data_IF_284367516037
#
_entry.id   IF_284367516037
#
_cell.length_a   1.000
_cell.length_b   1.000
_cell.length_c   1.000
_cell.angle_alpha   90.00
_cell.angle_beta   90.00
_cell.angle_gamma   90.00
#
_symmetry.space_group_name_H-M   'P 1'
#
loop_
_entity.id
_entity.type
_entity.pdbx_description
1 polymer ?
#
# COMPACT_ATOMS: atom_id res chain seq x y z
N UNK A 1 -0.29 11.92 -15.31
CA UNK A 1 0.08 12.20 -14.11
C UNK A 1 -1.47 11.57 -13.31
N UNK A 2 -2.03 12.44 -13.87
CA UNK A 2 -4.04 12.71 -13.31
C UNK A 2 -3.95 10.94 -13.63
N UNK A 3 -3.56 10.05 -14.57
CA UNK A 3 -4.21 8.89 -14.46
C UNK A 3 -3.66 7.75 -13.41
N UNK A 4 -2.60 8.04 -13.12
CA UNK A 4 -1.86 7.30 -12.03
C UNK A 4 -2.69 7.32 -10.86
N UNK A 5 -2.77 9.02 -10.10
CA UNK A 5 -4.02 8.74 -9.52
C UNK A 5 -5.02 7.82 -9.86
N UNK A 6 -5.72 8.62 -10.68
CA UNK A 6 -7.05 7.81 -10.81
C UNK A 6 -7.18 6.15 -10.82
N UNK A 7 -6.35 5.47 -10.83
CA UNK A 7 -5.33 4.40 -10.52
C UNK A 7 -5.57 4.26 -9.54
N UNK A 8 -5.25 5.04 -8.85
CA UNK A 8 -5.10 4.24 -7.12
C UNK A 8 -6.23 4.54 -6.47
N UNK A 9 -6.99 5.55 -6.82
CA UNK A 9 -8.30 5.99 -5.83
C UNK A 9 -9.59 4.89 -6.52
N UNK A 10 -10.01 5.07 -5.13
CA UNK A 10 -11.28 3.71 -5.04
C UNK A 10 -12.59 4.80 -5.27
N UNK A 11 -13.42 4.13 -6.45
CA UNK A 11 -14.57 4.66 -6.65
C UNK A 11 -15.40 5.38 -5.44
N UNK A 12 -15.90 6.55 -5.58
CA UNK A 12 -17.34 6.73 -4.36
C UNK A 12 -17.80 5.64 -4.76
N UNK A 13 -18.51 5.74 -5.41
CA UNK A 13 -19.84 4.92 -5.13
C UNK A 13 -19.29 3.82 -5.60
N UNK A 14 -18.28 2.90 -4.71
CA UNK A 14 -18.07 1.55 -4.63
C UNK A 14 -17.33 1.83 -2.73
N UNK A 15 -18.33 2.60 -2.55
CA UNK A 15 -17.47 2.76 -1.13
C UNK A 15 -18.56 1.40 -0.06
N UNK A 16 -19.29 1.22 -0.79
CA UNK A 16 -20.19 -0.17 -0.35
C UNK A 16 -19.65 -1.41 -0.52
N UNK A 17 -18.91 -1.65 -1.15
CA UNK A 17 -18.15 -2.81 -1.32
C UNK A 17 -18.19 -3.43 0.24
N UNK A 18 -18.02 -4.60 0.15
CA UNK A 18 -17.64 -5.14 1.27
C UNK A 18 -16.09 -5.46 1.17
N UNK A 19 -15.68 -6.00 1.99
CA UNK A 19 -14.09 -5.99 1.97
C UNK A 19 -13.79 -7.24 1.38
N UNK A 20 -14.17 -8.27 1.07
CA UNK A 20 -14.20 -9.06 -0.28
C UNK A 20 -13.56 -8.12 -1.51
N UNK A 21 -14.56 -6.85 -1.86
CA UNK A 21 -14.48 -6.56 -3.32
C UNK A 21 -12.95 -5.40 -2.92
N UNK A 22 -12.72 -5.04 -1.67
CA UNK A 22 -11.84 -4.15 -1.49
C UNK A 22 -10.60 -4.94 -1.69
N UNK A 23 -10.28 -6.14 -1.24
CA UNK A 23 -9.31 -7.04 -1.36
C UNK A 23 -9.01 -7.74 -2.51
N UNK A 24 -10.00 -7.65 -3.55
CA UNK A 24 -9.93 -7.98 -4.45
C UNK A 24 -9.39 -6.97 -5.84
N UNK A 25 -9.84 -5.43 -5.07
CA UNK A 25 -9.01 -4.20 -5.82
C UNK A 25 -7.91 -4.17 -5.57
N UNK A 26 -7.27 -4.18 -4.44
CA UNK A 26 -6.48 -4.25 -3.90
C UNK A 26 -4.79 -5.44 -4.45
N UNK A 27 -5.61 -6.77 -4.47
CA UNK A 27 -4.80 -7.55 -5.12
C UNK A 27 -4.89 -7.42 -7.02
N UNK A 28 -5.84 -6.66 -7.43
CA UNK A 28 -5.27 -6.70 -8.55
C UNK A 28 -4.26 -5.59 -9.03
N UNK A 29 -4.62 -4.57 -8.08
CA UNK A 29 -3.38 -3.68 -7.97
C UNK A 29 -1.86 -4.00 -7.24
N UNK A 30 -1.68 -5.09 -6.73
CA UNK A 30 -0.45 -5.65 -6.59
C UNK A 30 -0.28 -6.12 -8.21
N UNK A 31 -1.27 -7.27 -8.56
CA UNK A 31 -0.89 -7.88 -9.86
C UNK A 31 -0.41 -7.20 -11.27
N UNK A 32 -0.86 -6.03 -10.77
CA UNK A 32 -0.53 -5.32 -12.15
C UNK A 32 0.65 -4.50 -12.10
N UNK A 33 1.25 -4.47 -10.62
CA UNK A 33 2.60 -3.60 -10.12
C UNK A 33 3.39 -4.83 -10.56
N UNK A 34 3.34 -5.88 -10.16
CA UNK A 34 3.95 -6.89 -10.61
C UNK A 34 4.22 -7.37 -11.61
N UNK A 35 3.56 -7.43 -12.56
CA UNK A 35 3.68 -7.70 -13.92
C UNK A 35 4.26 -6.25 -14.73
N UNK A 36 4.32 -4.88 -14.15
CA UNK A 36 4.88 -3.99 -14.58
C UNK A 36 6.38 -3.90 -14.84
N UNK A 37 7.04 -2.60 -15.56
CA UNK A 37 8.29 -2.78 -15.84
C UNK A 37 8.91 -2.22 -14.83
N UNK A 38 10.07 -2.02 -14.94
CA UNK A 38 11.30 -1.76 -14.13
C UNK A 38 10.74 0.00 -13.84
N UNK A 39 11.06 0.33 -14.13
CA UNK A 39 10.53 2.05 -14.39
C UNK A 39 9.12 2.39 -13.48
N UNK A 40 8.12 1.56 -14.00
CA UNK A 40 6.99 1.50 -13.62
C UNK A 40 6.70 1.15 -11.95
N UNK A 41 7.47 0.22 -11.66
CA UNK A 41 7.99 -0.51 -9.99
C UNK A 41 8.31 0.58 -9.32
N UNK A 42 9.11 1.64 -9.86
CA UNK A 42 10.29 2.38 -9.28
C UNK A 42 9.40 3.62 -8.96
N UNK A 43 8.45 4.31 -9.86
CA UNK A 43 7.54 5.18 -9.40
C UNK A 43 6.71 4.73 -8.04
N UNK A 44 5.75 3.08 -8.75
CA UNK A 44 4.75 2.98 -7.60
C UNK A 44 5.40 2.78 -6.45
N UNK A 45 6.71 2.54 -6.29
CA UNK A 45 7.25 2.33 -5.19
C UNK A 45 7.64 3.94 -4.09
N UNK A 46 7.70 4.66 -4.97
CA UNK A 46 7.64 5.90 -4.53
C UNK A 46 6.85 6.25 -3.79
N UNK A 47 5.45 5.88 -4.74
CA UNK A 47 4.07 6.17 -4.17
C UNK A 47 3.65 5.94 -2.65
N UNK A 48 4.02 4.33 -2.77
CA UNK A 48 3.90 3.90 -1.73
C UNK A 48 5.09 3.70 -0.48
N UNK A 49 5.91 4.33 -0.52
CA UNK A 49 6.66 4.58 0.36
C UNK A 49 6.29 5.96 1.23
N UNK A 50 5.88 6.73 0.18
CA UNK A 50 5.46 8.22 0.68
C UNK A 50 4.28 7.87 1.48
N UNK A 51 3.25 6.94 1.37
CA UNK A 51 1.79 6.24 1.98
C UNK A 51 2.18 5.99 3.15
N UNK A 52 3.69 5.18 2.83
CA UNK A 52 4.09 4.38 4.49
C UNK A 52 4.66 4.98 5.43
N UNK A 53 5.44 6.32 4.67
CA UNK A 53 5.94 7.24 5.56
C UNK A 53 5.29 7.93 6.61
N UNK A 54 3.75 8.44 6.32
CA UNK A 54 2.80 9.12 6.53
C UNK A 54 2.28 7.62 7.97
N UNK A 55 2.42 6.64 7.37
CA UNK A 55 1.06 5.41 8.41
C UNK A 55 2.16 5.63 9.53
N UNK A 56 3.56 5.59 8.83
CA UNK A 56 4.39 5.03 10.17
C UNK A 56 4.02 6.04 11.38
N UNK A 57 4.15 7.37 10.77
CA UNK A 57 4.03 8.45 11.85
C UNK A 57 2.79 8.59 12.32
N UNK A 58 2.13 8.38 11.42
CA UNK A 58 0.66 8.63 12.42
C UNK A 58 0.43 7.42 13.55
N UNK A 59 1.10 6.41 13.42
CA UNK A 59 0.91 5.18 13.48
C UNK A 59 1.45 5.39 15.54
N UNK A 60 2.67 6.03 14.99
CA UNK A 60 3.59 6.49 16.31
C UNK A 60 2.85 7.30 17.62
N UNK A 61 1.71 7.91 16.84
CA UNK A 61 1.37 9.10 17.72
C UNK A 61 -0.10 8.62 18.08
N UNK A 62 -1.03 7.93 17.06
CA UNK A 62 -1.81 7.04 17.48
C UNK A 62 -2.19 5.96 17.50
N UNK A 63 -1.04 4.96 17.33
CA UNK A 63 -1.65 3.82 17.29
C UNK A 63 -2.35 2.98 16.43
N UNK A 64 -3.14 1.83 17.69
CA UNK A 64 -4.42 1.12 16.75
C UNK A 64 -5.92 2.27 15.98
N UNK A 65 -5.86 3.66 16.66
CA UNK A 65 -6.84 4.18 16.89
C UNK A 65 -7.09 4.95 14.75
N UNK A 66 -5.12 4.57 14.21
CA UNK A 66 -5.10 5.16 13.25
C UNK A 66 -5.87 4.49 12.00
N UNK A 67 -6.09 3.36 12.26
CA UNK A 67 -6.70 2.15 11.29
C UNK A 67 -8.72 2.46 11.27
N UNK A 68 -9.20 3.34 12.17
CA UNK A 68 -10.30 3.76 11.89
C UNK A 68 -10.90 4.70 11.11
N UNK A 69 -9.91 5.19 10.39
CA UNK A 69 -10.33 6.21 9.36
C UNK A 69 -9.83 5.41 8.07
N UNK A 70 -9.58 4.47 7.76
CA UNK A 70 -9.25 3.73 6.13
C UNK A 70 -10.64 3.07 5.79
N UNK A 71 -11.00 2.85 4.93
CA UNK A 71 -11.85 2.18 4.71
C UNK A 71 -12.08 0.40 5.11
N UNK A 72 -10.81 -0.11 5.92
CA UNK A 72 -10.50 -1.32 6.20
C UNK A 72 -10.45 -0.80 7.45
N UNK A 73 -10.70 -1.30 8.49
CA UNK A 73 -10.12 -1.05 9.95
C UNK A 73 -9.72 -1.61 10.64
N UNK A 74 -9.64 -3.01 10.15
CA UNK A 74 -8.17 -4.38 10.31
C UNK A 74 -7.30 -3.89 9.84
N UNK A 75 -6.53 -3.97 11.19
CA UNK A 75 -4.93 -3.88 10.94
C UNK A 75 -4.41 -5.16 9.95
N UNK A 76 -4.66 -6.30 10.08
CA UNK A 76 -4.55 -7.56 9.80
C UNK A 76 -4.43 -6.98 7.48
N UNK A 77 -5.60 -6.42 7.40
CA UNK A 77 -6.28 -6.32 5.59
C UNK A 77 -4.89 -5.35 5.38
N UNK A 78 -4.46 -4.32 6.03
CA UNK A 78 -3.67 -3.25 5.56
C UNK A 78 -2.12 -4.37 5.81
N UNK A 79 -2.11 -4.90 6.27
CA UNK A 79 -0.52 -5.54 6.93
C UNK A 79 -0.66 -6.55 5.14
N UNK A 80 -1.31 -7.39 5.09
CA UNK A 80 -1.47 -7.82 4.02
C UNK A 80 -1.38 -7.55 2.46
N UNK A 81 -1.97 -5.82 2.69
CA UNK A 81 -2.00 -5.38 1.32
C UNK A 81 -0.37 -5.12 1.52
N UNK A 82 0.22 -4.18 2.24
CA UNK A 82 1.52 -3.77 2.09
C UNK A 82 2.59 -4.82 1.91
N UNK A 83 2.68 -6.06 2.56
CA UNK A 83 3.62 -7.15 2.70
C UNK A 83 3.30 -7.53 0.96
N UNK A 84 1.89 -7.55 0.16
CA UNK A 84 1.89 -7.34 -1.00
C UNK A 84 2.48 -6.93 -2.21
N UNK A 85 2.66 -5.55 -1.60
CA UNK A 85 3.13 -4.49 -2.35
C UNK A 85 4.62 -4.70 -2.57
N UNK A 86 4.91 -4.68 -1.17
CA UNK A 86 6.39 -5.27 -0.93
C UNK A 86 6.72 -6.40 -1.79
N UNK A 87 6.29 -7.16 -2.12
CA UNK A 87 6.50 -8.59 -2.66
C UNK A 87 6.67 -8.11 -3.96
N UNK A 88 5.15 -7.23 -4.97
CA UNK A 88 5.51 -7.12 -6.11
C UNK A 88 6.26 -6.02 -6.41
N UNK A 89 7.07 -5.59 -5.53
CA UNK A 89 8.34 -4.85 -5.84
C UNK A 89 9.73 -5.26 -5.53
N UNK A 90 9.71 -6.83 -5.37
CA UNK A 90 10.88 -7.08 -4.83
C UNK A 90 12.08 -7.01 -5.57
N UNK A 91 11.65 -6.79 -6.75
CA UNK A 91 12.98 -6.26 -8.23
C UNK A 91 13.87 -4.99 -7.65
N UNK A 92 12.93 -4.24 -6.55
CA UNK A 92 13.46 -3.06 -6.67
C UNK A 92 14.44 -3.63 -5.07
N UNK A 93 14.72 -5.22 -4.81
CA UNK A 93 15.38 -5.10 -3.24
C UNK A 93 16.60 -4.55 -2.67
N UNK A 94 17.13 -4.12 -3.93
CA UNK A 94 18.44 -3.20 -3.53
C UNK A 94 18.70 -2.24 -3.88
N UNK A 95 17.50 -1.41 -3.63
CA UNK A 95 17.45 -0.07 -3.66
C UNK A 95 17.37 0.18 -2.02
N UNK A 96 17.42 1.56 -1.69
CA UNK A 96 17.61 2.29 -0.38
C UNK A 96 15.93 2.40 -0.32
N UNK A 97 15.37 3.15 -1.23
CA UNK A 97 13.79 3.45 -1.01
C UNK A 97 12.75 1.98 -1.14
N UNK A 98 13.32 0.57 -1.37
CA UNK A 98 12.81 -0.43 -1.40
C UNK A 98 13.33 -0.71 0.86
N UNK A 99 14.24 -0.64 0.86
CA UNK A 99 14.84 -1.22 2.20
C UNK A 99 14.04 -0.28 3.15
N UNK A 100 13.94 1.10 2.71
CA UNK A 100 13.21 1.72 3.39
C UNK A 100 11.67 1.13 3.83
N UNK A 101 11.01 0.94 2.71
CA UNK A 101 9.68 0.76 2.65
C UNK A 101 9.33 -0.46 3.58
N UNK A 102 10.25 -1.68 3.13
CA UNK A 102 9.91 -2.60 4.06
C UNK A 102 10.53 -2.78 5.81
N UNK A 103 11.27 -1.71 5.97
CA UNK A 103 11.53 -1.24 7.41
C UNK A 103 10.46 -0.54 7.95
N UNK A 104 9.80 0.19 7.56
CA UNK A 104 8.31 1.16 7.81
C UNK A 104 7.48 -0.18 8.23
N UNK A 105 7.22 -0.97 6.95
CA UNK A 105 6.08 -2.17 7.43
C UNK A 105 6.53 -3.03 8.66
N UNK A 106 7.57 -3.47 8.70
CA UNK A 106 7.91 -4.20 10.26
C UNK A 106 7.85 -3.40 11.22
N UNK A 107 8.34 -2.01 10.99
CA UNK A 107 8.01 -0.72 12.09
C UNK A 107 6.30 -0.67 12.68
N UNK A 108 5.68 -1.27 11.81
CA UNK A 108 4.18 -0.74 11.93
C UNK A 108 3.53 -2.24 12.14
N UNK A 109 3.69 -3.22 11.54
CA UNK A 109 3.11 -4.09 11.69
C UNK A 109 4.03 -5.45 12.14
N UNK A 110 5.30 -5.20 12.27
CA UNK A 110 5.77 -6.83 13.39
C UNK A 110 6.81 -7.67 12.45
#
# INVERSE_FOLDING_TARGET
MASLVAAESDEPHEKRDSIDNWRARKQTAIDRIAAGSRDAKIVALGDKLSNMRAIARDYAIQGDKLWSIFHSNDRKDHEWHYRGLAESLRELQDTFAYQEFEYLIKQVFG
#
